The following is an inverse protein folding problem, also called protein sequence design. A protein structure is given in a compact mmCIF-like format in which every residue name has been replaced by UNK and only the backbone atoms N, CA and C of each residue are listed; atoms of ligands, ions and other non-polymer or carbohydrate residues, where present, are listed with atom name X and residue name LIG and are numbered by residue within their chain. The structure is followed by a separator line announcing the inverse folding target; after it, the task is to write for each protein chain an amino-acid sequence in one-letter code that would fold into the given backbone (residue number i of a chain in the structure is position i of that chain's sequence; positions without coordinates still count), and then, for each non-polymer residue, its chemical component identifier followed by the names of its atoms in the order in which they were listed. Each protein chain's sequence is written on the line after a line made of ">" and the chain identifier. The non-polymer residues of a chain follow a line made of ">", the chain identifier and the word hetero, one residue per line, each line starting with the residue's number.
data_IF_896291091566
#
_entry.id   IF_896291091566
#
_cell.length_a   1.000
_cell.length_b   1.000
_cell.length_c   1.000
_cell.angle_alpha   90.00
_cell.angle_beta   90.00
_cell.angle_gamma   90.00
#
_symmetry.space_group_name_H-M   'P 1'
#
loop_
_entity.id
_entity.type
_entity.pdbx_description
1 polymer ?
#
# COMPACT_ATOMS: atom_id res chain seq x y z
N UNK A 1 13.90 11.06 45.00
CA UNK A 1 12.98 10.97 43.44
C UNK A 1 13.43 10.17 42.68
N UNK A 2 12.42 9.45 42.19
CA UNK A 2 12.80 8.60 40.63
C UNK A 2 13.20 9.52 39.45
N UNK A 3 14.29 9.80 39.25
CA UNK A 3 14.04 10.58 37.65
C UNK A 3 13.32 9.37 36.51
N UNK A 4 12.70 10.34 36.38
CA UNK A 4 12.12 9.50 35.27
C UNK A 4 11.99 10.20 33.73
N UNK A 5 13.16 9.46 33.67
CA UNK A 5 13.77 9.48 32.32
C UNK A 5 13.32 8.46 31.31
N UNK A 6 12.58 8.85 30.69
CA UNK A 6 11.73 7.88 29.35
C UNK A 6 13.31 7.47 29.00
N UNK A 7 13.28 6.34 28.66
CA UNK A 7 14.14 5.58 27.68
C UNK A 7 14.30 5.18 26.48
N UNK A 8 14.15 6.48 25.25
CA UNK A 8 14.03 6.01 24.42
C UNK A 8 14.80 5.06 23.44
N UNK A 9 15.21 4.47 23.86
CA UNK A 9 16.06 3.08 23.25
C UNK A 9 16.97 3.51 21.63
N UNK A 10 17.20 2.56 20.75
CA UNK A 10 17.67 2.91 19.57
C UNK A 10 16.30 3.99 18.94
N UNK A 11 16.70 5.05 18.97
CA UNK A 11 15.46 6.48 18.20
C UNK A 11 15.45 5.70 16.84
N UNK A 12 16.37 5.45 15.49
CA UNK A 12 16.37 4.69 14.48
C UNK A 12 15.34 3.34 14.19
N UNK A 13 15.37 2.67 15.32
CA UNK A 13 14.87 1.21 15.41
C UNK A 13 13.11 2.03 15.36
N UNK A 14 13.17 3.00 16.18
CA UNK A 14 11.54 3.33 16.58
C UNK A 14 11.12 4.07 15.48
N UNK A 15 11.71 4.98 14.57
CA UNK A 15 11.38 5.89 13.49
C UNK A 15 11.02 4.28 12.47
N UNK A 16 11.63 3.58 12.18
CA UNK A 16 11.56 2.30 11.37
C UNK A 16 10.51 0.88 11.91
N UNK A 17 10.02 0.93 13.10
CA UNK A 17 8.81 0.53 13.09
C UNK A 17 7.84 1.29 13.42
N UNK A 18 8.25 2.50 13.43
CA UNK A 18 6.67 3.47 13.71
C UNK A 18 6.48 3.70 11.83
N UNK A 19 7.11 3.52 10.68
CA UNK A 19 6.87 3.51 9.52
C UNK A 19 6.22 2.56 9.16
N UNK A 20 7.15 0.94 9.95
CA UNK A 20 6.17 -0.15 9.14
C UNK A 20 4.61 -0.28 9.84
N UNK A 21 4.34 0.44 10.84
CA UNK A 21 3.11 0.08 11.58
C UNK A 21 2.76 1.39 12.05
N UNK A 22 1.74 2.10 11.93
CA UNK A 22 1.95 3.32 13.03
C UNK A 22 1.12 2.74 14.13
N UNK A 23 2.05 3.92 15.21
CA UNK A 23 2.32 3.54 16.52
C UNK A 23 3.33 2.04 17.13
N UNK A 24 3.70 1.49 16.55
CA UNK A 24 5.13 0.70 16.36
C UNK A 24 6.73 0.85 17.26
N UNK A 25 6.42 2.36 16.80
CA UNK A 25 7.97 3.17 17.25
C UNK A 25 7.64 3.19 18.90
N UNK A 26 6.10 3.92 18.85
CA UNK A 26 6.16 4.45 20.69
C UNK A 26 5.95 3.15 21.52
N UNK A 27 5.21 2.23 21.26
CA UNK A 27 5.22 0.95 21.51
C UNK A 27 6.89 0.70 22.33
N UNK A 28 7.47 0.31 21.04
CA UNK A 28 8.91 -0.18 21.50
C UNK A 28 9.95 0.59 22.46
N UNK A 29 9.20 2.19 22.12
CA UNK A 29 10.00 2.71 23.62
C UNK A 29 9.03 2.82 25.32
N UNK A 30 8.34 2.34 24.95
CA UNK A 30 7.34 1.99 26.38
C UNK A 30 6.19 3.15 26.30
N UNK A 31 6.25 3.87 25.12
CA UNK A 31 5.22 4.99 24.83
C UNK A 31 4.11 4.76 24.88
N UNK A 32 3.09 4.12 25.77
CA UNK A 32 1.95 2.98 25.08
C UNK A 32 0.68 3.96 25.14
N UNK A 33 0.45 5.20 25.67
CA UNK A 33 -0.87 5.68 25.62
C UNK A 33 -0.64 6.80 24.50
N UNK A 34 0.54 6.99 23.91
CA UNK A 34 0.79 7.74 22.25
C UNK A 34 0.85 6.21 21.76
N UNK A 35 1.40 5.42 21.36
CA UNK A 35 1.21 4.17 19.84
C UNK A 35 0.06 3.47 20.34
N UNK A 36 -1.26 3.48 21.09
CA UNK A 36 -2.26 3.40 21.20
C UNK A 36 -3.03 4.44 20.39
N UNK A 37 -2.93 6.12 20.68
CA UNK A 37 -3.70 6.37 19.64
C UNK A 37 -3.25 7.06 18.41
N UNK A 38 -2.04 6.72 18.19
CA UNK A 38 -1.61 6.91 16.74
C UNK A 38 -1.86 5.82 15.85
N UNK A 39 -1.87 4.50 16.64
CA UNK A 39 -2.31 3.76 15.71
C UNK A 39 -3.91 3.05 15.22
N UNK A 40 -4.37 3.16 16.44
CA UNK A 40 -6.06 3.87 16.60
C UNK A 40 -6.90 4.67 15.54
N UNK A 41 -6.26 5.75 15.50
CA UNK A 41 -6.46 6.92 14.87
C UNK A 41 -6.02 6.95 13.49
N UNK A 42 -4.44 6.16 13.09
CA UNK A 42 -3.67 6.41 11.97
C UNK A 42 -4.93 4.81 10.70
N UNK A 43 -4.59 4.15 11.57
CA UNK A 43 -5.24 3.20 10.85
C UNK A 43 -6.73 2.75 10.74
N UNK A 44 -7.42 3.71 11.83
CA UNK A 44 -8.88 3.63 11.09
C UNK A 44 -9.32 4.69 10.32
N UNK A 45 -8.47 5.85 10.43
CA UNK A 45 -8.92 7.04 9.08
C UNK A 45 -8.39 6.08 7.35
N UNK A 46 -7.27 5.73 8.02
CA UNK A 46 -6.84 4.53 6.63
C UNK A 46 -7.65 3.80 5.85
N UNK A 47 -8.28 2.76 7.06
CA UNK A 47 -8.80 1.69 6.37
C UNK A 47 -10.50 1.95 6.02
N UNK A 48 -10.82 3.43 6.79
CA UNK A 48 -12.35 3.91 6.33
C UNK A 48 -12.36 4.50 5.07
N UNK A 49 -11.05 5.16 4.83
CA UNK A 49 -10.72 5.33 3.31
C UNK A 49 -10.83 4.01 2.53
N UNK A 50 -9.79 3.78 2.74
CA UNK A 50 -10.17 2.25 2.12
C UNK A 50 -11.55 1.95 1.62
N UNK A 51 -12.22 1.36 2.66
CA UNK A 51 -13.45 1.70 2.46
C UNK A 51 -14.58 2.11 1.30
N UNK A 52 -14.28 3.35 1.89
CA UNK A 52 -15.01 3.97 0.99
C UNK A 52 -14.48 4.51 -0.45
N UNK A 53 -13.23 3.94 -1.05
CA UNK A 53 -12.75 3.92 -1.81
C UNK A 53 -13.14 2.25 -2.75
N UNK A 54 -13.95 1.16 -2.27
CA UNK A 54 -13.88 0.10 -2.27
C UNK A 54 -12.31 -0.62 -2.18
N UNK A 55 -11.34 -0.19 -1.97
CA UNK A 55 -10.02 -1.02 -2.02
C UNK A 55 -9.43 -0.77 -2.89
N UNK A 56 -9.79 0.27 -4.10
CA UNK A 56 -9.09 0.47 -5.11
C UNK A 56 -8.57 2.04 -5.21
N UNK A 57 -8.56 2.74 -3.89
CA UNK A 57 -7.93 4.54 -3.92
C UNK A 57 -6.46 4.50 -3.86
N UNK A 58 -5.86 3.30 -3.50
CA UNK A 58 -4.45 3.48 -2.72
C UNK A 58 -3.80 2.76 -3.96
N UNK A 59 -2.82 3.02 -5.12
CA UNK A 59 -1.84 2.22 -5.73
C UNK A 59 -0.86 3.67 -6.54
N UNK A 60 0.04 2.61 -6.58
CA UNK A 60 1.20 3.72 -7.50
C UNK A 60 1.24 3.58 -8.52
N UNK A 61 1.42 4.59 -9.48
CA UNK A 61 1.77 4.84 -10.95
C UNK A 61 2.30 5.84 -11.27
N UNK A 62 3.66 5.52 -11.68
CA UNK A 62 4.61 6.98 -12.18
C UNK A 62 4.88 7.04 -13.97
N UNK A 63 3.89 7.00 -14.39
CA UNK A 63 4.14 7.43 -15.82
C UNK A 63 4.09 8.81 -16.21
N UNK A 64 4.39 9.07 -17.79
CA UNK A 64 3.80 10.38 -18.33
C UNK A 64 2.19 10.75 -18.47
N UNK A 65 1.76 11.74 -17.98
CA UNK A 65 0.22 11.41 -17.97
C UNK A 65 -0.45 11.11 -16.75
N UNK A 66 0.05 10.36 -16.35
CA UNK A 66 -1.03 9.45 -15.08
C UNK A 66 0.11 9.07 -14.02
N UNK A 67 0.00 10.03 -13.00
CA UNK A 67 1.40 10.05 -11.85
C UNK A 67 0.40 10.16 -10.61
N UNK A 68 0.29 9.31 -10.25
CA UNK A 68 -0.11 9.17 -8.46
C UNK A 68 0.35 9.85 -7.58
N UNK A 69 0.49 11.22 -7.43
CA UNK A 69 1.27 12.03 -6.54
C UNK A 69 0.78 11.66 -5.02
N UNK A 70 -0.70 11.78 -5.11
CA UNK A 70 -0.80 11.02 -3.69
C UNK A 70 -0.82 9.91 -2.98
N UNK A 71 -0.03 9.26 -3.65
CA UNK A 71 0.76 8.15 -3.12
C UNK A 71 1.84 8.55 -2.54
N UNK A 72 2.76 9.62 -2.30
CA UNK A 72 3.74 10.17 -1.50
C UNK A 72 3.28 10.26 0.00
N UNK A 73 2.03 10.59 0.12
CA UNK A 73 1.28 10.71 1.36
C UNK A 73 1.08 9.30 2.04
N UNK A 74 0.72 8.70 1.10
CA UNK A 74 -0.19 6.97 1.44
C UNK A 74 0.96 6.43 1.73
N UNK A 75 2.01 6.13 1.36
CA UNK A 75 3.25 5.19 1.60
C UNK A 75 3.52 5.51 3.01
N UNK A 76 3.24 6.55 3.69
CA UNK A 76 3.80 6.20 5.23
C UNK A 76 2.88 5.91 6.10
N UNK A 77 1.74 5.35 5.37
CA UNK A 77 0.53 4.79 6.65
C UNK A 77 1.62 2.89 6.55
N UNK A 78 2.72 2.69 5.70
CA UNK A 78 3.39 1.74 6.12
C UNK A 78 2.39 0.34 5.38
N UNK A 79 2.84 -0.83 6.26
CA UNK A 79 2.38 -2.27 5.20
C UNK A 79 1.07 -1.89 5.21
N UNK A 80 0.53 -1.38 5.35
CA UNK A 80 -0.99 -1.39 4.78
C UNK A 80 -1.27 -1.09 3.28
N UNK A 81 0.04 0.34 3.21
CA UNK A 81 0.11 0.76 1.42
C UNK A 81 0.96 0.19 1.05
N UNK A 82 1.88 -0.40 1.70
CA UNK A 82 3.37 -0.50 0.47
C UNK A 82 2.82 -1.81 -0.51
N UNK A 83 1.93 -2.80 -0.44
CA UNK A 83 1.20 -3.64 -1.39
C UNK A 83 1.21 -2.73 -2.71
N UNK A 84 1.00 -1.65 -2.93
CA UNK A 84 0.76 -0.70 -4.06
C UNK A 84 1.67 -0.64 -4.67
N UNK A 85 3.05 -1.11 -4.26
CA UNK A 85 4.57 -0.29 -4.58
C UNK A 85 4.70 -2.12 -5.82
N UNK A 86 4.56 -3.23 -4.77
CA UNK A 86 4.89 -4.26 -5.26
C UNK A 86 3.84 -4.50 -6.32
N UNK A 87 2.70 -3.79 -6.35
CA UNK A 87 1.80 -4.14 -7.53
C UNK A 87 2.14 -3.76 -8.72
N UNK A 88 2.49 -2.52 -8.75
CA UNK A 88 3.12 -1.33 -9.59
C UNK A 88 4.40 -2.12 -10.12
N UNK A 89 5.17 -2.60 -9.69
CA UNK A 89 6.35 -3.35 -10.26
C UNK A 89 6.01 -4.62 -10.54
N UNK A 90 5.08 -5.51 -10.55
CA UNK A 90 4.76 -6.43 -11.21
C UNK A 90 3.41 -6.37 -12.43
N UNK A 91 2.84 -4.91 -12.14
CA UNK A 91 1.59 -4.42 -13.05
C UNK A 91 2.69 -4.33 -14.64
N UNK A 92 3.69 -4.25 -14.80
CA UNK A 92 4.51 -3.94 -16.30
C UNK A 92 3.33 -3.20 -17.28
N UNK A 93 4.18 -3.12 -17.81
CA UNK A 93 4.54 -2.99 -19.76
C UNK A 93 3.30 -4.28 -20.07
N UNK A 94 2.31 -4.01 -19.65
CA UNK A 94 1.58 -5.39 -20.35
C UNK A 94 1.28 -4.90 -21.86
N UNK A 95 1.90 -5.47 -22.19
CA UNK A 95 1.88 -5.27 -24.51
C UNK A 95 0.21 -5.86 -24.45
N UNK A 96 -0.84 -6.11 -24.18
CA UNK A 96 -2.05 -6.55 -24.78
C UNK A 96 -3.31 -5.65 -24.51
N UNK A 97 -3.88 -4.86 -25.22
CA UNK A 97 -5.37 -4.87 -25.10
C UNK A 97 -5.82 -5.85 -25.08
N UNK A 98 -6.41 -6.66 -24.31
CA UNK A 98 -7.89 -6.84 -23.98
C UNK A 98 -8.89 -6.66 -25.38
N UNK A 99 -9.55 -7.13 -26.32
CA UNK A 99 -10.62 -6.86 -26.89
C UNK A 99 -10.49 -6.39 -28.04
N UNK A 100 -9.34 -5.92 -28.59
CA UNK A 100 -8.61 -5.76 -30.04
C UNK A 100 -8.62 -7.17 -30.71
N UNK A 101 -9.15 -7.39 -31.60
CA UNK A 101 -9.46 -8.07 -32.54
C UNK A 101 -8.37 -7.88 -33.53
N UNK A 102 -7.34 -8.82 -33.32
CA UNK A 102 -5.77 -8.71 -33.64
C UNK A 102 -5.37 -10.22 -33.62
N UNK A 103 -4.29 -10.66 -34.56
CA UNK A 103 -3.99 -11.75 -34.78
C UNK A 103 -2.76 -12.13 -33.42
N UNK A 104 -2.63 -11.23 -32.46
CA UNK A 104 -1.65 -11.16 -31.46
C UNK A 104 -2.01 -11.90 -30.04
N UNK A 105 -0.72 -12.58 -29.62
CA UNK A 105 -1.21 -13.68 -28.35
C UNK A 105 -2.84 -13.84 -27.56
N UNK A 106 -2.80 -15.42 -27.95
CA UNK A 106 -3.57 -16.51 -27.49
C UNK A 106 -3.25 -16.47 -25.99
N UNK A 107 -3.94 -16.04 -24.93
CA UNK A 107 -3.57 -15.59 -23.55
C UNK A 107 -2.76 -17.15 -23.13
N UNK A 108 -1.76 -17.23 -23.06
CA UNK A 108 -1.00 -18.11 -22.59
C UNK A 108 -1.09 -18.39 -21.10
N UNK A 109 -1.52 -19.37 -20.33
CA UNK A 109 -1.98 -19.96 -19.25
C UNK A 109 -0.82 -20.10 -18.11
N UNK A 110 -0.07 -19.20 -17.89
CA UNK A 110 1.30 -19.91 -16.99
C UNK A 110 1.06 -20.66 -15.97
N UNK A 111 -0.09 -20.51 -15.53
CA UNK A 111 -0.12 -21.35 -14.22
C UNK A 111 -1.81 -22.02 -14.30
N UNK A 112 -1.74 -23.20 -13.87
CA UNK A 112 -2.95 -24.21 -13.76
C UNK A 112 -4.24 -23.07 -12.90
N UNK A 113 -5.77 -22.94 -13.87
CA UNK A 113 -6.48 -21.85 -12.67
C UNK A 113 -7.37 -22.97 -12.69
N UNK A 114 -7.86 -22.84 -11.22
CA UNK A 114 -8.98 -23.64 -10.71
C UNK A 114 -10.00 -22.60 -10.15
N UNK A 115 -11.11 -21.98 -10.28
CA UNK A 115 -12.10 -20.89 -10.25
C UNK A 115 -13.44 -21.30 -10.37
N UNK A 116 -14.01 -20.68 -9.26
CA UNK A 116 -15.82 -21.03 -9.32
C UNK A 116 -15.92 -19.80 -10.75
N UNK A 117 -16.80 -20.04 -11.66
CA UNK A 117 -17.13 -19.76 -12.88
C UNK A 117 -18.47 -18.79 -12.89
N UNK A 118 -18.74 -17.91 -13.19
CA UNK A 118 -19.91 -17.60 -13.90
C UNK A 118 -19.82 -17.01 -15.34
N UNK A 119 -20.85 -17.27 -15.83
CA UNK A 119 -20.91 -16.79 -17.54
C UNK A 119 -22.13 -17.41 -17.95
N UNK A 120 -21.93 -17.26 -19.28
CA UNK A 120 -22.86 -18.33 -20.53
C UNK A 120 -21.98 -19.02 -21.47
N UNK A 121 -23.18 -19.90 -21.84
CA UNK A 121 -22.78 -20.98 -23.07
C UNK A 121 -23.30 -20.22 -24.08
N UNK A 122 -22.65 -20.21 -25.27
CA UNK A 122 -22.78 -19.39 -26.84
C UNK A 122 -22.23 -20.73 -27.83
N UNK A 123 -23.77 -21.24 -28.23
CA UNK A 123 -23.69 -22.36 -29.49
C UNK A 123 -22.97 -21.85 -30.53
N UNK A 124 -21.92 -22.51 -31.25
CA UNK A 124 -21.43 -21.69 -32.58
C UNK A 124 -21.61 -22.76 -33.54
N UNK A 125 -22.71 -23.92 -33.21
CA UNK A 125 -22.75 -24.89 -34.58
C UNK A 125 -23.80 -25.91 -34.32
N UNK A 126 -24.36 -26.47 -35.24
CA UNK A 126 -25.77 -27.56 -35.26
C UNK A 126 -25.13 -28.66 -34.30
N UNK A 127 -23.72 -28.95 -33.90
CA UNK A 127 -23.62 -30.30 -32.84
C UNK A 127 -23.91 -29.68 -31.44
N UNK A 128 -24.50 -28.60 -31.13
CA UNK A 128 -24.72 -27.93 -29.88
C UNK A 128 -25.61 -28.99 -28.77
N UNK A 129 -25.55 -29.67 -28.26
CA UNK A 129 -26.12 -29.77 -27.23
C UNK A 129 -27.29 -29.35 -26.36
N UNK A 130 -26.59 -28.33 -26.07
CA UNK A 130 -27.25 -27.14 -24.60
C UNK A 130 -27.18 -26.07 -25.99
N UNK A 131 -28.77 -25.23 -25.44
CA UNK A 131 -28.84 -24.04 -25.60
C UNK A 131 -28.45 -23.05 -25.60
N UNK A 132 -28.25 -22.07 -25.76
CA UNK A 132 -27.84 -20.56 -25.09
C UNK A 132 -28.79 -20.35 -23.48
N UNK A 133 -27.32 -19.89 -22.82
CA UNK A 133 -28.11 -19.86 -21.32
C UNK A 133 -27.30 -19.72 -20.53
N UNK A 134 -27.62 -19.34 -18.95
CA UNK A 134 -26.27 -18.74 -18.33
C UNK A 134 -25.72 -20.35 -17.79
N UNK A 135 -24.57 -20.17 -17.12
CA UNK A 135 -23.70 -21.13 -17.02
C UNK A 135 -23.04 -20.63 -15.17
N UNK A 136 -23.00 -21.31 -14.45
CA UNK A 136 -22.71 -21.29 -13.38
C UNK A 136 -21.85 -22.61 -13.22
N UNK A 137 -20.63 -22.77 -11.91
CA UNK A 137 -20.16 -24.13 -11.86
C UNK A 137 -18.82 -23.53 -11.42
N UNK A 138 -17.66 -24.56 -11.80
CA UNK A 138 -16.25 -24.77 -11.41
C UNK A 138 -15.30 -24.71 -12.74
N UNK A 139 -14.46 -24.20 -13.32
CA UNK A 139 -13.84 -24.18 -14.40
C UNK A 139 -12.29 -25.09 -13.84
N UNK A 140 -11.56 -25.77 -14.36
CA UNK A 140 -9.98 -25.87 -14.83
C UNK A 140 -9.92 -26.09 -15.67
N UNK A 141 -8.65 -25.22 -15.79
CA UNK A 141 -7.99 -24.85 -16.88
C UNK A 141 -6.15 -25.32 -16.55
N UNK A 142 -5.66 -25.88 -17.57
CA UNK A 142 -4.43 -26.18 -17.04
C UNK A 142 -3.54 -26.00 -19.05
N UNK A 143 -2.29 -25.27 -18.82
CA UNK A 143 -1.83 -25.47 -19.87
C UNK A 143 -0.68 -26.76 -20.46
N UNK A 144 -0.92 -26.97 -21.75
CA UNK A 144 -0.30 -28.47 -22.23
C UNK A 144 0.32 -27.83 -23.27
N UNK A 145 1.12 -28.08 -23.28
CA UNK A 145 1.88 -28.26 -24.81
C UNK A 145 1.47 -28.59 -25.86
N UNK A 146 0.88 -28.01 -26.48
CA UNK A 146 0.01 -28.36 -28.25
C UNK A 146 1.12 -28.34 -29.52
N UNK A 147 0.89 -29.09 -30.24
CA UNK A 147 1.80 -29.21 -32.01
C UNK A 147 2.23 -27.67 -32.43
N UNK A 148 1.44 -26.45 -31.52
CA UNK A 148 1.26 -25.13 -32.42
C UNK A 148 1.43 -24.39 -31.31
N UNK A 149 1.96 -24.82 -30.35
CA UNK A 149 2.19 -23.93 -29.04
C UNK A 149 1.43 -24.59 -27.96
N UNK A 150 1.79 -23.23 -26.49
CA UNK A 150 1.08 -23.35 -25.44
C UNK A 150 -0.19 -23.57 -26.01
N UNK A 151 -1.34 -24.63 -25.46
CA UNK A 151 -3.22 -24.79 -25.58
C UNK A 151 -3.32 -25.41 -24.41
N UNK A 152 -4.51 -24.62 -24.08
CA UNK A 152 -5.16 -24.69 -22.75
C UNK A 152 -6.29 -25.27 -22.74
N UNK A 153 -6.13 -26.41 -21.79
CA UNK A 153 -7.35 -27.56 -21.80
C UNK A 153 -7.75 -27.21 -20.57
N UNK A 154 -9.15 -28.10 -20.50
CA UNK A 154 -10.13 -27.99 -19.19
C UNK A 154 -10.95 -28.67 -19.08
N UNK A 155 -11.37 -28.28 -18.05
CA UNK A 155 -13.24 -28.84 -17.94
C UNK A 155 -13.90 -28.08 -17.09
N UNK A 156 -15.01 -27.53 -17.40
CA UNK A 156 -15.96 -27.11 -16.71
C UNK A 156 -16.99 -28.33 -16.19
N UNK A 157 -17.19 -28.26 -14.61
CA UNK A 157 -18.54 -28.54 -14.10
C UNK A 157 -19.11 -28.00 -13.59
N UNK A 158 -20.78 -28.24 -13.83
CA UNK A 158 -21.43 -26.86 -12.79
C UNK A 158 -23.11 -27.13 -13.90
N UNK A 159 -23.59 -25.94 -13.53
CA UNK A 159 -24.84 -26.30 -14.34
C UNK A 159 -24.48 -25.36 -15.25
N UNK A 160 -25.09 -25.72 -16.39
CA UNK A 160 -25.16 -25.32 -17.65
C UNK A 160 -26.87 -25.14 -18.49
N UNK A 161 -27.05 -23.93 -18.90
CA UNK A 161 -29.08 -23.70 -19.37
C UNK A 161 -29.88 -24.52 -18.57
N UNK A 162 -29.61 -24.57 -17.39
CA UNK A 162 -30.81 -25.00 -16.15
C UNK A 162 -30.71 -26.38 -16.46
N UNK A 163 -29.76 -26.88 -16.85
CA UNK A 163 -29.40 -28.52 -16.05
C UNK A 163 -28.07 -28.67 -15.31
N UNK A 164 -28.43 -28.92 -14.36
CA UNK A 164 -27.77 -29.65 -12.74
C UNK A 164 -26.33 -30.34 -13.60
N UNK A 165 -24.97 -30.73 -13.10
CA UNK A 165 -24.52 -31.46 -13.28
C UNK A 165 -23.49 -32.00 -14.33
N UNK A 166 -23.47 -30.57 -15.17
CA UNK A 166 -23.39 -30.69 -16.77
C UNK A 166 -21.55 -30.63 -16.62
N UNK A 167 -20.91 -31.71 -17.41
CA UNK A 167 -19.14 -31.07 -17.46
C UNK A 167 -19.30 -30.94 -19.21
N UNK A 168 -18.13 -29.98 -19.28
CA UNK A 168 -17.82 -29.60 -20.77
C UNK A 168 -16.52 -29.87 -20.61
N UNK A 169 -16.40 -30.38 -21.73
CA UNK A 169 -14.93 -30.26 -22.06
C UNK A 169 -14.10 -28.90 -22.94
N UNK A 170 -13.09 -28.28 -22.09
CA UNK A 170 -12.53 -27.08 -22.79
C UNK A 170 -11.13 -26.85 -23.14
N UNK A 171 -11.01 -26.67 -24.62
CA UNK A 171 -10.13 -26.70 -25.20
C UNK A 171 -9.79 -25.84 -26.58
N UNK A 172 -9.30 -25.07 -27.25
CA UNK A 172 -8.30 -24.26 -27.97
C UNK A 172 -7.97 -23.08 -27.21
N UNK A 173 -7.76 -22.03 -27.91
CA UNK A 173 -7.12 -20.70 -27.50
C UNK A 173 -8.07 -20.04 -26.48
N UNK A 174 -7.50 -19.88 -25.35
CA UNK A 174 -8.09 -19.48 -24.41
C UNK A 174 -8.41 -18.06 -24.05
N UNK A 175 -8.85 -17.11 -24.26
CA UNK A 175 -9.38 -15.57 -24.34
C UNK A 175 -8.78 -15.35 -22.84
N UNK A 176 -8.02 -14.89 -22.22
CA UNK A 176 -8.01 -14.63 -20.65
C UNK A 176 -7.57 -13.56 -20.57
N UNK A 177 -8.38 -12.58 -19.62
CA UNK A 177 -8.02 -11.09 -19.13
C UNK A 177 -7.01 -11.58 -18.16
N UNK A 178 -5.69 -10.32 -18.30
CA UNK A 178 -4.21 -10.23 -17.77
C UNK A 178 -4.80 -10.20 -16.21
N UNK A 179 -3.45 -11.49 -15.49
CA UNK A 179 -3.42 -11.35 -14.41
C UNK A 179 -3.32 -9.87 -13.47
N UNK A 180 -3.43 -8.47 -13.61
CA UNK A 180 -3.24 -7.55 -13.04
C UNK A 180 -3.61 -6.10 -14.06
N UNK A 181 -5.20 -6.39 -13.72
CA UNK A 181 -5.51 -5.01 -14.41
C UNK A 181 -7.06 -4.36 -13.63
N UNK A 182 -7.31 -3.46 -13.87
CA UNK A 182 -8.76 -3.42 -13.54
C UNK A 182 -9.84 -2.21 -14.43
N UNK A 183 -9.29 -2.17 -15.54
CA UNK A 183 -10.14 -1.59 -16.46
C UNK A 183 -10.32 -2.58 -17.25
N UNK A 184 -10.68 -3.95 -17.00
CA UNK A 184 -11.32 -4.82 -17.92
C UNK A 184 -12.92 -4.70 -17.90
N UNK A 185 -13.48 -4.25 -19.00
CA UNK A 185 -14.71 -3.78 -19.34
C UNK A 185 -15.55 -5.22 -19.41
N UNK A 186 -16.60 -5.61 -18.72
CA UNK A 186 -17.38 -6.97 -19.21
C UNK A 186 -19.14 -6.73 -19.64
N UNK A 187 -19.45 -6.55 -20.65
CA UNK A 187 -21.23 -6.37 -20.54
C UNK A 187 -21.72 -6.60 -19.81
N UNK A 188 -22.72 -5.85 -19.24
CA UNK A 188 -23.75 -6.09 -17.87
C UNK A 188 -24.67 -7.30 -18.37
N UNK A 189 -24.55 -7.54 -19.64
CA UNK A 189 -25.62 -8.97 -20.23
C UNK A 189 -24.89 -10.14 -19.87
N UNK A 190 -23.29 -10.14 -19.56
CA UNK A 190 -22.31 -11.54 -19.61
C UNK A 190 -22.71 -11.40 -17.77
N UNK A 191 -23.66 -11.10 -17.10
CA UNK A 191 -23.69 -10.97 -15.89
C UNK A 191 -24.69 -11.47 -15.30
N UNK A 192 -25.89 -11.89 -16.41
CA UNK A 192 -27.49 -12.25 -16.09
C UNK A 192 -28.09 -11.00 -15.69
N UNK A 193 -27.71 -9.69 -15.61
CA UNK A 193 -28.63 -8.72 -15.26
C UNK A 193 -29.65 -8.46 -16.57
N UNK A 194 -30.18 -9.39 -17.25
CA UNK A 194 -31.16 -9.16 -18.39
C UNK A 194 -32.14 -8.16 -18.59
N UNK A 195 -31.86 -6.64 -17.71
CA UNK A 195 -32.01 -5.78 -18.03
C UNK A 195 -31.32 -4.60 -18.46
N UNK A 196 -30.52 -4.94 -19.63
CA UNK A 196 -29.61 -4.31 -19.94
C UNK A 196 -29.21 -4.36 -21.58
N UNK A 197 -29.61 -3.99 -22.70
CA UNK A 197 -29.08 -4.36 -24.28
C UNK A 197 -28.47 -3.31 -24.31
N UNK A 198 -28.42 -2.08 -23.68
CA UNK A 198 -27.87 -1.08 -23.41
C UNK A 198 -26.90 -0.49 -22.21
N UNK A 199 -26.53 -1.46 -21.57
CA UNK A 199 -25.87 -1.01 -20.30
C UNK A 199 -23.94 -0.57 -20.82
N UNK A 200 -23.62 0.15 -20.07
CA UNK A 200 -21.95 0.27 -20.74
C UNK A 200 -21.42 -0.97 -19.89
N UNK A 201 -20.08 -1.47 -20.69
CA UNK A 201 -19.22 -2.23 -19.87
C UNK A 201 -18.89 -2.12 -18.18
N UNK A 202 -19.34 -3.22 -17.60
CA UNK A 202 -18.80 -2.97 -16.10
C UNK A 202 -17.29 -3.79 -15.93
N UNK A 203 -16.74 -2.72 -15.68
CA UNK A 203 -15.28 -2.84 -14.95
C UNK A 203 -15.22 -3.95 -13.59
N UNK A 204 -14.37 -4.78 -14.18
CA UNK A 204 -14.15 -5.84 -12.80
C UNK A 204 -12.97 -5.92 -12.59
N UNK A 205 -12.44 -5.49 -11.40
CA UNK A 205 -10.86 -5.44 -10.47
C UNK A 205 -11.06 -6.70 -10.03
N UNK A 206 -11.79 -7.27 -9.63
CA UNK A 206 -11.98 -8.20 -8.79
C UNK A 206 -12.57 -9.65 -9.18
N UNK A 207 -12.56 -9.39 -10.41
CA UNK A 207 -13.19 -10.60 -11.62
C UNK A 207 -11.72 -10.45 -12.46
N UNK A 208 -11.75 -11.82 -13.12
CA UNK A 208 -11.19 -12.00 -14.59
C UNK A 208 -12.17 -12.55 -15.64
N UNK A 209 -12.17 -12.03 -17.13
CA UNK A 209 -13.12 -12.52 -18.30
C UNK A 209 -12.00 -13.66 -18.78
N UNK A 210 -13.22 -14.22 -19.01
CA UNK A 210 -12.69 -15.72 -19.75
C UNK A 210 -13.32 -16.19 -20.77
N UNK A 211 -13.31 -16.39 -21.81
CA UNK A 211 -13.44 -17.19 -22.78
C UNK A 211 -12.54 -18.32 -23.26
N UNK A 212 -13.68 -19.52 -23.24
CA UNK A 212 -13.07 -20.35 -23.13
C UNK A 212 -13.80 -21.65 -25.13
N UNK A 213 -13.22 -22.42 -25.96
CA UNK A 213 -14.05 -22.86 -26.83
C UNK A 213 -14.22 -24.26 -26.03
N UNK A 214 -15.28 -24.51 -25.90
CA UNK A 214 -16.18 -26.17 -25.72
C UNK A 214 -16.28 -26.84 -26.92
N UNK A 215 -15.69 -28.11 -26.80
CA UNK A 215 -15.59 -28.79 -27.83
C UNK A 215 -16.01 -30.26 -27.50
N UNK A 216 -16.44 -31.29 -28.27
CA UNK A 216 -17.21 -32.21 -27.93
C UNK A 216 -16.16 -33.53 -27.94
N UNK A 217 -15.79 -33.82 -26.77
CA UNK A 217 -14.96 -35.15 -26.48
C UNK A 217 -15.12 -36.24 -27.05
N UNK A 218 -16.22 -37.09 -27.46
CA UNK A 218 -16.91 -37.82 -28.02
C UNK A 218 -16.49 -37.86 -29.66
N UNK A 219 -16.57 -36.78 -30.11
CA UNK A 219 -16.02 -37.03 -31.65
C UNK A 219 -14.74 -36.22 -32.07
N UNK A 220 -14.20 -37.41 -32.76
CA UNK A 220 -12.95 -38.03 -33.46
C UNK A 220 -12.06 -36.81 -33.95
N UNK A 221 -12.88 -35.68 -33.91
CA UNK A 221 -11.95 -34.34 -34.85
C UNK A 221 -12.58 -33.01 -33.54
N UNK A 222 -12.50 -33.44 -32.69
CA UNK A 222 -12.70 -32.40 -31.37
C UNK A 222 -13.71 -30.99 -31.95
N UNK A 223 -14.77 -31.79 -32.59
CA UNK A 223 -15.66 -30.35 -33.26
C UNK A 223 -15.95 -29.09 -31.99
N UNK A 224 -15.93 -28.38 -32.17
CA UNK A 224 -16.36 -27.07 -31.39
C UNK A 224 -17.53 -26.97 -31.35
N UNK A 225 -17.99 -26.73 -30.42
CA UNK A 225 -19.02 -27.34 -30.00
C UNK A 225 -19.99 -25.96 -29.28
N UNK A 226 -19.05 -24.90 -28.81
CA UNK A 226 -19.95 -23.39 -28.65
C UNK A 226 -18.44 -22.82 -27.85
N UNK A 227 -18.81 -21.46 -27.29
CA UNK A 227 -17.91 -20.92 -26.40
C UNK A 227 -18.75 -21.26 -24.78
N UNK A 228 -17.23 -20.80 -24.08
CA UNK A 228 -18.47 -20.55 -22.68
C UNK A 228 -17.54 -19.17 -22.26
N UNK A 229 -18.08 -17.90 -22.27
CA UNK A 229 -17.61 -16.72 -21.78
C UNK A 229 -18.42 -16.31 -20.39
N UNK A 230 -17.42 -15.68 -20.10
CA UNK A 230 -17.57 -14.88 -18.45
C UNK A 230 -17.27 -14.60 -17.32
N UNK A 231 -16.87 -14.86 -16.22
CA UNK A 231 -16.08 -14.00 -15.05
C UNK A 231 -15.59 -15.78 -14.24
N UNK A 232 -14.41 -15.13 -13.87
CA UNK A 232 -13.43 -15.97 -13.09
C UNK A 232 -13.02 -15.14 -11.66
N UNK A 233 -13.18 -15.59 -10.08
CA UNK A 233 -12.77 -14.36 -9.49
C UNK A 233 -11.09 -14.58 -9.28
N UNK A 234 -10.83 -13.41 -9.23
CA UNK A 234 -9.30 -12.97 -9.28
C UNK A 234 -8.52 -13.42 -7.31
N UNK A 235 -7.97 -13.85 -7.38
CA UNK A 235 -7.06 -13.59 -6.04
C UNK A 235 -6.89 -12.16 -5.58
N UNK A 236 -7.06 -12.23 -4.41
CA UNK A 236 -7.56 -11.09 -3.22
C UNK A 236 -5.50 -10.04 -3.71
N UNK A 237 -4.43 -10.75 -3.87
CA UNK A 237 -3.22 -10.37 -4.38
C UNK A 237 -3.06 -9.96 -5.71
N UNK A 238 -3.67 -10.38 -6.29
CA UNK A 238 -4.09 -9.77 -7.69
C UNK A 238 -5.23 -8.53 -8.07
N UNK A 239 -5.82 -8.18 -7.05
CA UNK A 239 -7.12 -6.57 -7.03
C UNK A 239 -6.26 -5.73 -6.43
N UNK A 240 -5.77 -6.44 -5.10
CA UNK A 240 -6.05 -5.10 -4.39
C UNK A 240 -4.76 -4.02 -4.48
N UNK A 241 -4.93 -2.97 -4.14
CA UNK A 241 -4.16 -1.74 -4.75
C UNK A 241 -3.15 -2.03 -6.23
N UNK A 242 -3.85 -2.81 -6.71
CA UNK A 242 -3.19 -2.75 -8.53
C UNK A 242 -3.32 -1.01 -8.55
N UNK A 243 -2.64 -0.78 -9.76
CA UNK A 243 -2.69 0.78 -10.45
C UNK A 243 -4.11 0.49 -11.36
N UNK A 244 -5.04 1.71 -11.30
CA UNK A 244 -5.64 2.08 -11.58
C UNK A 244 -5.40 2.78 -13.02
N UNK A 245 -6.18 2.52 -14.69
CA UNK A 245 -6.25 2.89 -15.08
C UNK A 245 -7.20 3.97 -15.71
N UNK A 246 -7.39 4.84 -16.45
CA UNK A 246 -8.19 6.10 -16.85
C UNK A 246 -9.35 5.31 -17.12
N UNK A 247 -9.79 4.13 -17.44
CA UNK A 247 -11.22 4.07 -17.78
C UNK A 247 -11.69 3.56 -16.68
N UNK A 248 -10.88 2.66 -15.62
CA UNK A 248 -11.66 2.16 -13.99
C UNK A 248 -11.23 3.32 -13.17
N UNK A 249 -10.54 4.54 -13.65
CA UNK A 249 -10.68 5.34 -12.36
C UNK A 249 -12.22 6.50 -12.90
N UNK A 250 -12.30 6.47 -14.10
CA UNK A 250 -13.91 7.43 -14.67
C UNK A 250 -14.61 6.76 -14.04
N UNK A 251 -14.95 5.17 -14.16
CA UNK A 251 -15.98 4.21 -14.04
C UNK A 251 -16.30 4.02 -12.28
N UNK A 252 -15.21 4.35 -11.34
CA UNK A 252 -15.16 4.32 -10.23
C UNK A 252 -15.51 5.75 -9.94
N UNK A 253 -15.40 7.05 -10.49
CA UNK A 253 -15.72 8.44 -9.79
C UNK A 253 -17.38 7.88 -10.53
N UNK A 254 -17.70 7.64 -11.77
CA UNK A 254 -19.00 7.52 -12.03
C UNK A 254 -19.85 6.71 -11.29
N UNK A 255 -19.41 5.67 -10.02
CA UNK A 255 -20.30 4.55 -9.54
C UNK A 255 -20.17 5.48 -8.01
N UNK A 256 -18.45 6.32 -7.15
CA UNK A 256 -18.90 6.15 -6.33
C UNK A 256 -19.27 7.83 -6.19
N UNK A 257 -18.67 8.55 -6.83
CA UNK A 257 -19.14 9.97 -7.09
C UNK A 257 -18.26 10.63 -5.80
N UNK A 258 -18.14 12.07 -5.21
CA UNK A 258 -17.76 12.26 -4.24
C UNK A 258 -17.37 11.54 -2.81
N UNK A 259 -17.58 10.14 -2.70
CA UNK A 259 -16.47 9.31 -1.90
C UNK A 259 -15.29 8.65 -2.33
N UNK A 260 -15.20 8.74 -4.11
CA UNK A 260 -13.83 9.10 -4.23
C UNK A 260 -12.46 9.89 -4.10
N UNK A 261 -12.67 10.83 -3.77
CA UNK A 261 -12.04 12.05 -3.56
C UNK A 261 -12.53 12.15 -1.82
N UNK A 262 -12.91 11.84 -0.99
CA UNK A 262 -12.96 11.59 0.87
C UNK A 262 -12.00 10.46 0.82
N UNK A 263 -12.61 9.49 0.29
CA UNK A 263 -11.56 8.54 0.45
C UNK A 263 -9.94 8.30 -0.17
N UNK A 264 -9.70 9.05 -0.99
CA UNK A 264 -8.11 9.77 -1.42
C UNK A 264 -7.58 10.98 -0.11
N UNK A 265 -8.59 11.70 0.04
CA UNK A 265 -8.44 12.44 1.36
C UNK A 265 -8.21 11.61 2.56
N UNK A 266 -8.71 11.24 2.77
CA UNK A 266 -8.45 10.36 4.01
C UNK A 266 -7.52 9.63 4.02
N UNK A 267 -7.19 8.89 3.09
CA UNK A 267 -5.83 8.04 3.13
C UNK A 267 -4.72 8.66 3.09
N UNK A 268 -4.89 9.78 2.11
CA UNK A 268 -3.81 11.01 2.46
C UNK A 268 -3.23 11.44 3.86
N UNK A 269 -4.57 12.03 4.36
CA UNK A 269 -4.53 12.81 5.94
C UNK A 269 -3.58 11.51 7.06
N UNK A 270 -4.25 10.31 6.67
CA UNK A 270 -3.69 9.30 7.20
C UNK A 270 -2.25 8.89 7.15
N UNK A 271 -1.56 9.24 6.02
CA UNK A 271 0.12 9.16 5.45
C UNK A 271 0.67 10.36 6.47
N UNK A 272 0.24 11.35 6.36
CA UNK A 272 0.80 12.80 6.98
C UNK A 272 0.89 12.46 8.44
N UNK A 273 -0.76 12.05 8.81
CA UNK A 273 -0.61 12.31 10.13
C UNK A 273 0.56 10.64 10.59
N UNK A 274 0.87 9.92 10.00
CA UNK A 274 1.70 9.32 10.58
C UNK A 274 3.29 9.26 10.38
N UNK A 275 3.49 9.95 8.90
CA UNK A 275 4.83 11.18 9.08
C UNK A 275 5.49 11.67 10.67
N UNK A 276 3.99 12.50 10.82
CA UNK A 276 4.27 13.17 12.39
C UNK A 276 4.48 12.20 13.61
N UNK A 277 3.68 10.86 13.10
CA UNK A 277 4.31 9.96 14.57
C UNK A 277 5.63 9.52 14.16
N UNK A 278 6.44 9.53 13.31
CA UNK A 278 7.47 8.54 13.04
C UNK A 278 8.27 9.86 13.35
N UNK A 279 8.32 11.04 13.15
CA UNK A 279 8.93 12.14 13.34
C UNK A 279 8.66 12.01 15.15
N UNK A 280 8.12 11.76 16.29
CA UNK A 280 7.46 12.07 17.10
C UNK A 280 8.31 10.88 17.60
N UNK A 281 8.19 9.64 17.35
CA UNK A 281 9.43 8.88 17.79
C UNK A 281 11.07 8.73 17.29
N UNK A 282 11.12 9.62 16.63
CA UNK A 282 12.94 9.90 15.97
C UNK A 282 13.37 11.21 17.51
N UNK A 283 12.40 12.03 17.59
CA UNK A 283 13.09 13.32 18.45
C UNK A 283 12.92 13.03 19.89
N UNK A 284 11.40 12.31 20.31
CA UNK A 284 11.65 11.81 21.25
C UNK A 284 10.54 13.01 22.04
N UNK A 285 9.75 12.72 23.03
CA UNK A 285 8.69 13.91 23.81
C UNK A 285 9.24 15.41 23.64
N UNK A 286 7.98 16.38 22.92
CA UNK A 286 9.20 17.73 23.29
C UNK A 286 8.78 18.07 24.57
N UNK A 287 8.11 17.49 26.10
CA UNK A 287 8.39 17.73 26.86
C UNK A 287 8.51 16.42 27.35
N UNK A 288 10.29 16.93 28.52
CA UNK A 288 10.77 15.76 29.23
C UNK A 288 11.98 15.62 29.14
N UNK A 289 12.88 16.93 28.85
CA UNK A 289 14.07 17.43 29.44
C UNK A 289 13.64 18.41 30.76
N UNK A 290 13.79 17.76 32.12
CA UNK A 290 13.57 18.16 33.56
C UNK A 290 15.05 19.80 33.31
N UNK A 291 14.72 20.46 32.55
CA UNK A 291 15.35 21.46 32.26
C UNK A 291 15.90 22.64 33.97
N UNK A 292 15.20 21.73 34.75
CA UNK A 292 15.60 22.44 36.06
C UNK A 292 16.97 21.48 36.62
N UNK A 293 17.82 21.95 35.71
CA UNK A 293 19.52 21.26 36.54
C UNK A 293 20.44 22.17 35.30
N UNK A 294 20.45 23.65 35.73
CA UNK A 294 21.58 24.77 35.49
C UNK A 294 21.08 26.07 36.84
N UNK A 295 20.33 26.23 37.20
CA UNK A 295 20.46 27.21 37.65
C UNK A 295 20.89 27.00 39.03
N UNK A 296 20.62 25.92 39.85
CA UNK A 296 21.33 25.32 41.16
C UNK A 296 22.98 25.07 41.20
N UNK A 297 23.38 25.07 39.62
CA UNK A 297 25.12 25.19 39.75
C UNK A 297 25.59 26.33 39.56
N UNK A 298 24.49 27.05 39.00
CA UNK A 298 25.16 28.38 38.24
C UNK A 298 24.96 29.21 40.18
N UNK A 299 23.90 28.94 41.00
CA UNK A 299 23.59 29.80 42.39
C UNK A 299 24.84 29.09 43.26
N UNK A 300 25.18 27.82 43.23
CA UNK A 300 26.28 26.70 43.64
C UNK A 300 27.78 27.29 43.76
N UNK A 301 28.06 27.98 42.33
CA UNK A 301 29.32 28.64 42.28
C UNK A 301 29.45 30.28 42.05
N UNK A 302 28.61 30.99 42.06
CA UNK A 302 28.14 32.57 42.99
C UNK A 302 28.20 32.83 43.93
N UNK A 303 27.83 31.30 45.02
CA UNK A 303 27.98 31.49 46.71
C UNK A 303 29.21 30.89 47.07
N UNK A 304 30.49 30.31 46.64
CA UNK A 304 31.41 30.26 46.42
C UNK A 304 32.36 30.93 46.36
N UNK A 305 32.03 31.52 45.06
CA UNK A 305 32.70 32.61 44.90
C UNK A 305 33.01 34.25 45.67
N UNK A 306 31.97 34.24 46.54
CA UNK A 306 31.89 35.61 46.77
C UNK A 306 32.12 35.55 48.18
N UNK A 307 32.55 34.42 48.93
CA UNK A 307 33.19 34.16 50.32
C UNK A 307 34.60 34.85 50.79
N UNK A 308 35.55 35.20 49.85
CA UNK A 308 36.60 36.02 50.20
C UNK A 308 36.99 37.26 49.81
N UNK A 309 36.15 38.00 50.58
CA UNK A 309 36.65 39.04 50.87
C UNK A 309 36.20 40.13 52.07
N UNK A 310 36.42 40.46 53.10
CA UNK A 310 36.45 41.41 54.19
C UNK A 310 37.01 41.00 55.34
N UNK A 311 37.36 41.85 56.45
CA UNK A 311 38.88 42.21 56.76
C UNK A 311 39.15 42.09 57.87
N UNK A 312 40.69 42.45 58.11
CA UNK A 312 41.22 42.09 59.37
C UNK A 312 41.88 42.98 60.13
N UNK A 313 40.92 43.81 61.26
CA UNK A 313 41.33 45.38 61.69
C UNK A 313 43.31 44.39 62.51
N UNK A 314 44.52 45.28 62.22
CA UNK A 314 45.83 45.09 63.27
C UNK A 314 45.04 45.74 64.71
N UNK A 315 46.26 45.03 65.70
CA UNK A 315 46.85 46.68 66.51
C UNK A 315 48.10 45.78 66.32
N UNK A 316 48.53 47.21 67.52
CA UNK A 316 49.72 47.27 67.59
C UNK A 316 50.62 46.61 67.96
N UNK A 317 52.21 46.73 68.32
CA UNK A 317 53.61 45.83 69.10
C UNK A 317 54.42 45.81 68.57
N UNK A 318 55.69 47.13 68.04
CA UNK A 318 56.85 47.38 69.13
C UNK A 318 57.89 46.43 68.33
N UNK A 319 58.59 46.97 67.44
CA UNK A 319 60.09 47.36 67.48
C UNK A 319 61.36 46.91 67.48
N UNK A 320 62.70 47.75 66.44
CA UNK A 320 63.43 47.36 66.28
C UNK A 320 63.99 46.64 65.12
N UNK A 321 64.96 47.38 64.39
CA UNK A 321 66.35 48.59 64.27
C UNK A 321 67.06 48.29 63.13
N UNK A 322 67.60 49.55 62.59
CA UNK A 322 68.50 49.63 61.63
C UNK A 322 68.52 49.55 60.01
N UNK A 323 69.04 49.87 58.86
CA UNK A 323 69.52 51.53 58.71
C UNK A 323 70.13 51.26 57.63
N UNK A 324 70.18 52.48 57.11
CA UNK A 324 71.18 52.58 55.68
C UNK A 324 71.07 51.94 54.49
N UNK A 325 70.89 52.82 53.27
CA UNK A 325 71.46 53.82 53.09
C UNK A 325 71.51 54.02 51.10
N UNK A 326 71.08 55.30 50.80
CA UNK A 326 71.58 55.25 49.18
C UNK A 326 71.15 54.99 48.02
N UNK A 327 70.74 56.44 47.00
CA UNK A 327 71.00 56.36 45.82
C UNK A 327 70.25 56.14 44.73
N UNK A 328 69.39 56.53 44.25
CA UNK A 328 69.08 57.27 42.58
C UNK A 328 70.43 57.33 41.74
N UNK A 329 69.65 58.07 40.19
CA UNK A 329 69.31 58.05 39.84
C UNK A 329 69.44 57.72 38.15
N UNK A 330 68.22 58.33 37.42
CA UNK A 330 68.57 58.07 35.91
C UNK A 330 68.22 56.86 34.82
N UNK A 331 67.57 57.43 34.20
CA UNK A 331 66.72 58.23 33.23
C UNK A 331 66.80 57.97 31.62
N UNK A 332 65.63 58.24 30.63
CA UNK A 332 65.55 58.50 29.67
C UNK A 332 64.92 57.45 29.02
N UNK A 333 63.34 57.09 28.33
CA UNK A 333 62.93 58.21 27.33
C UNK A 333 63.33 57.66 26.24
N UNK A 334 62.18 57.56 25.16
CA UNK A 334 62.40 57.72 23.88
C UNK A 334 62.93 56.79 23.06
N UNK A 335 62.16 55.91 21.74
CA UNK A 335 61.23 57.10 21.77
C UNK A 335 60.54 56.25 20.09
#
# INVERSE_FOLDING_TARGET
>A
MPTDRVDLRNRYLAAALAFLLPGLGHFYQRRWFKGTIYSVCILTTFFWGMHLGRWQIVYFRWERGNKTVGYLSQVFVGLPALPALVQSWRYGPQEGHFGRRGPGRRSELDEPIEAAFRGRFVPTGPGSTLPEGPVEGRIQLRPVPGDFGDEVRGVFTGMAAGRADVVLSLSGPVEISPRLYASEGIPAELLGDEAASDSPAVFVSHRRYVKCEVIDAESAFQSSVGYLEGTIARPFWNWFEVPLEEPAKQDLHRRLGKFVELAQILTWIAGLLNLLAIWDALEGPAYGYGDEKDDEEQQRESADGSSKKRPRETPEGEKADRGSGTAAPAGGKAS
#
